data_IF_653166612070
#
_entry.id   IF_653166612070
#
_cell.length_a   1.000
_cell.length_b   1.000
_cell.length_c   1.000
_cell.angle_alpha   90.00
_cell.angle_beta   90.00
_cell.angle_gamma   90.00
#
_symmetry.space_group_name_H-M   'P 1'
#
loop_
_entity.id
_entity.type
_entity.pdbx_description
1 polymer ?
#
# COMPACT_ATOMS: atom_id res chain seq x y z
N UNK A 1 5.76 -4.78 17.91
CA UNK A 1 4.52 -4.11 17.11
C UNK A 1 3.42 -5.08 16.44
N UNK A 2 2.52 -4.60 16.41
CA UNK A 2 1.18 -5.48 15.71
C UNK A 2 1.90 -5.79 14.58
N UNK A 3 1.43 -6.94 13.80
CA UNK A 3 1.82 -7.31 12.82
C UNK A 3 1.28 -7.40 11.72
N UNK A 4 1.78 -6.85 10.63
CA UNK A 4 0.36 -6.34 9.21
C UNK A 4 1.46 -7.59 8.03
N UNK A 5 0.67 -7.56 7.37
CA UNK A 5 0.81 -8.52 5.98
C UNK A 5 -0.01 -7.29 4.51
N UNK A 6 0.92 -7.01 3.59
CA UNK A 6 1.16 -6.09 2.99
C UNK A 6 0.92 -7.34 1.72
N UNK A 7 -0.43 -7.37 0.68
CA UNK A 7 -0.48 -8.18 -0.02
C UNK A 7 -0.70 -7.13 -1.08
N UNK A 8 -0.44 -7.64 -2.57
CA UNK A 8 -0.65 -7.58 -3.76
C UNK A 8 -2.10 -8.31 -4.53
N UNK A 9 -2.79 -7.90 -5.06
CA UNK A 9 -3.66 -8.40 -6.28
C UNK A 9 -3.72 -7.60 -7.52
N UNK A 10 -3.83 -8.31 -8.70
CA UNK A 10 -3.59 -9.52 -8.62
C UNK A 10 -1.53 -10.19 -8.08
N UNK A 11 -1.45 -11.11 -8.22
CA UNK A 11 0.32 -11.55 -7.82
C UNK A 11 1.15 -10.68 -8.73
N UNK A 12 2.04 -10.16 -8.06
CA UNK A 12 3.02 -9.33 -8.80
C UNK A 12 3.97 -10.85 -9.84
N UNK A 13 4.34 -10.91 -11.28
CA UNK A 13 4.28 -10.12 -11.89
C UNK A 13 2.97 -9.31 -12.96
N UNK A 14 2.48 -8.16 -12.96
CA UNK A 14 1.39 -8.15 -13.56
C UNK A 14 1.28 -7.56 -14.90
N UNK A 15 0.21 -7.25 -15.79
CA UNK A 15 0.43 -6.66 -16.85
C UNK A 15 -0.30 -5.82 -17.09
N UNK A 16 0.33 -4.46 -18.37
CA UNK A 16 -0.31 -3.38 -18.37
C UNK A 16 -1.52 -3.42 -18.64
N UNK A 17 -2.10 -2.27 -18.03
CA UNK A 17 -3.37 -2.10 -18.06
C UNK A 17 -4.53 -2.60 -17.00
N UNK A 18 -4.08 -3.65 -16.17
CA UNK A 18 -4.39 -4.18 -15.07
C UNK A 18 -4.58 -3.27 -13.76
N UNK A 19 -5.71 -3.52 -13.00
CA UNK A 19 -6.15 -2.84 -11.83
C UNK A 19 -5.69 -3.47 -10.97
N UNK A 20 -4.15 -3.13 -10.23
CA UNK A 20 -3.38 -3.41 -8.65
C UNK A 20 -4.32 -3.35 -7.48
N UNK A 21 -4.53 -3.65 -6.71
CA UNK A 21 -4.45 -3.56 -5.39
C UNK A 21 -4.15 -4.21 -4.57
N UNK A 22 -3.31 -3.32 -3.48
CA UNK A 22 -2.42 -3.52 -2.58
C UNK A 22 -3.17 -3.24 -1.39
N UNK A 23 -3.13 -3.99 -0.56
CA UNK A 23 -3.92 -4.02 0.41
C UNK A 23 -3.14 -4.45 2.08
N UNK A 24 -3.24 -3.99 3.25
CA UNK A 24 -2.59 -3.85 4.40
C UNK A 24 -3.31 -4.71 5.11
N UNK A 25 -3.14 -6.15 6.11
CA UNK A 25 -3.88 -6.88 6.69
C UNK A 25 -3.76 -6.68 7.88
N UNK A 26 -4.60 -6.30 8.39
CA UNK A 26 -4.55 -6.64 10.32
C UNK A 26 -4.64 -7.37 11.22
N UNK A 27 -3.90 -7.99 11.85
CA UNK A 27 -4.06 -9.27 12.79
C UNK A 27 -5.04 -8.61 13.85
N UNK A 28 -5.30 -7.89 14.24
CA UNK A 28 -6.08 -7.05 15.54
C UNK A 28 -7.23 -6.00 14.88
N UNK A 29 -8.30 -6.19 15.29
CA UNK A 29 -9.76 -5.38 15.49
C UNK A 29 -10.12 -3.85 15.46
N UNK A 30 -8.69 -3.71 15.39
CA UNK A 30 -8.74 -1.73 16.11
C UNK A 30 -8.49 -0.81 14.96
N UNK A 31 -8.83 -1.25 13.66
CA UNK A 31 -8.18 -0.68 12.07
C UNK A 31 -9.24 0.59 12.05
N UNK A 32 -9.85 1.36 12.86
CA UNK A 32 -10.94 2.45 12.68
C UNK A 32 -10.00 3.70 13.36
N UNK A 33 -8.83 3.39 14.68
CA UNK A 33 -8.03 4.25 15.25
C UNK A 33 -6.72 4.96 14.01
N UNK A 34 -6.26 4.39 12.75
CA UNK A 34 -5.16 4.23 12.10
C UNK A 34 -5.58 4.69 11.12
N UNK A 35 -4.45 5.78 10.80
CA UNK A 35 -4.72 6.16 9.45
C UNK A 35 -3.81 5.74 8.55
N UNK A 36 -3.54 5.97 7.68
CA UNK A 36 -2.61 5.34 6.85
C UNK A 36 -2.22 6.28 5.62
N UNK A 37 -0.79 5.61 5.44
CA UNK A 37 0.08 6.80 4.39
C UNK A 37 0.84 5.70 3.20
N UNK A 38 0.33 6.10 2.43
CA UNK A 38 1.30 4.95 1.22
C UNK A 38 2.48 5.34 0.58
N UNK A 39 3.51 4.47 0.12
CA UNK A 39 4.68 5.16 -0.29
C UNK A 39 5.44 4.77 -1.52
N UNK A 40 5.69 5.06 -2.05
CA UNK A 40 6.26 4.25 -3.48
C UNK A 40 7.81 4.61 -3.57
N UNK A 41 8.86 3.55 -3.96
CA UNK A 41 10.13 3.91 -4.18
C UNK A 41 11.11 3.76 -2.81
N UNK A 42 12.35 3.95 -2.65
CA UNK A 42 13.19 4.17 -1.95
C UNK A 42 13.16 5.90 -1.64
N UNK A 43 12.72 6.61 -2.30
CA UNK A 43 12.63 7.75 -2.04
C UNK A 43 11.21 8.65 -1.13
N UNK A 44 10.24 7.26 -1.01
CA UNK A 44 9.53 7.13 0.03
C UNK A 44 8.57 8.39 -0.50
N UNK A 45 8.00 8.80 -1.94
CA UNK A 45 7.08 9.28 -2.36
C UNK A 45 5.52 8.95 -1.86
N UNK A 46 5.36 10.19 -0.87
CA UNK A 46 3.92 9.62 -0.43
C UNK A 46 2.70 9.68 -1.68
N UNK A 47 1.82 9.07 -1.82
CA UNK A 47 1.30 8.73 -2.67
C UNK A 47 0.09 8.94 -2.35
N UNK A 48 -0.65 10.27 -2.85
CA UNK A 48 -2.32 10.83 -3.05
C UNK A 48 -3.48 9.61 -3.81
N UNK A 49 -4.16 9.60 -3.18
CA UNK A 49 -5.43 9.83 -4.55
C UNK A 49 -5.49 11.06 -5.64
N UNK A 50 -5.70 10.33 -6.91
CA UNK A 50 -5.49 10.95 -8.45
C UNK A 50 -6.95 10.42 -9.20
N UNK A 51 -6.30 10.64 -10.58
CA UNK A 51 -6.88 9.68 -11.83
C UNK A 51 -6.67 8.05 -11.70
N UNK A 52 -5.23 7.90 -11.75
CA UNK A 52 -4.57 6.44 -11.59
C UNK A 52 -4.65 5.66 -10.39
N UNK A 53 -4.06 6.83 -9.05
CA UNK A 53 -4.00 6.12 -7.83
C UNK A 53 -5.52 6.43 -6.68
N UNK A 54 -5.85 5.02 -5.93
CA UNK A 54 -6.58 5.10 -4.82
C UNK A 54 -6.13 5.40 -3.73
N UNK A 55 -6.25 5.78 -2.57
CA UNK A 55 -6.15 5.82 -1.68
C UNK A 55 -7.02 5.85 -1.03
N UNK A 56 -7.19 4.57 -0.11
CA UNK A 56 -8.53 4.33 0.81
C UNK A 56 -8.21 3.62 2.09
N UNK A 57 -7.67 4.48 3.23
CA UNK A 57 -7.34 3.56 4.27
C UNK A 57 -5.90 2.60 3.77
N UNK A 58 -6.03 1.83 4.35
CA UNK A 58 -5.56 0.82 4.17
C UNK A 58 -5.35 -0.27 2.79
N UNK A 59 -6.01 0.46 1.89
CA UNK A 59 -5.39 -0.15 0.56
C UNK A 59 -5.02 0.99 -0.57
N UNK A 60 -4.52 0.47 -1.57
CA UNK A 60 -3.99 1.51 -2.57
C UNK A 60 -4.73 0.60 -3.72
N UNK A 61 -5.21 1.53 -4.70
CA UNK A 61 -5.68 0.90 -5.86
C UNK A 61 -4.66 1.61 -7.04
N UNK A 62 -4.03 0.80 -7.98
CA UNK A 62 -3.35 1.47 -9.29
C UNK A 62 -4.70 1.20 -10.60
N UNK A 63 -5.19 2.15 -10.90
CA UNK A 63 -5.68 1.92 -12.50
C UNK A 63 -4.77 1.83 -13.99
N UNK A 64 -5.08 0.89 -14.40
CA UNK A 64 -4.02 0.86 -15.28
C UNK A 64 -2.64 0.90 -15.32
N UNK A 65 -2.29 -0.28 -14.63
CA UNK A 65 -0.96 -0.49 -13.94
C UNK A 65 0.19 -0.28 -15.40
N UNK A 66 1.11 0.73 -15.75
CA UNK A 66 2.29 0.82 -16.62
C UNK A 66 3.71 0.42 -16.02
N UNK A 67 4.18 0.17 -16.82
CA UNK A 67 6.25 -0.04 -16.40
C UNK A 67 6.37 1.35 -15.93
N UNK A 68 6.17 2.42 -15.44
CA UNK A 68 6.33 3.51 -14.47
C UNK A 68 5.57 3.13 -13.29
N UNK A 69 4.49 2.59 -13.01
CA UNK A 69 4.59 1.69 -11.87
C UNK A 69 5.13 0.88 -10.59
N UNK A 70 6.25 0.26 -11.64
CA UNK A 70 7.03 -0.78 -11.36
C UNK A 70 8.14 0.06 -10.36
N UNK A 71 7.70 -0.30 -8.62
CA UNK A 71 8.60 0.01 -7.63
C UNK A 71 8.34 -0.92 -6.39
N UNK A 72 8.85 -0.76 -5.06
CA UNK A 72 8.42 -1.23 -3.95
C UNK A 72 7.36 0.13 -3.41
N UNK A 73 6.46 -0.82 -3.22
CA UNK A 73 5.55 -0.24 -2.07
C UNK A 73 5.48 -0.40 -0.72
N UNK A 74 4.69 0.45 0.05
CA UNK A 74 5.01 -0.07 1.61
C UNK A 74 4.20 1.51 1.91
N UNK A 75 3.51 0.45 2.84
CA UNK A 75 2.47 1.16 4.08
C UNK A 75 2.46 1.43 5.65
N UNK A 76 2.56 2.44 5.83
CA UNK A 76 2.54 3.29 7.21
C UNK A 76 1.15 3.66 7.72
N UNK A 77 0.75 2.80 9.10
CA UNK A 77 0.08 3.10 10.08
C UNK A 77 0.20 3.79 10.94
N UNK A 78 -0.30 4.91 11.68
CA UNK A 78 -0.02 5.80 12.62
C UNK A 78 -1.53 5.78 13.20
N UNK A 79 -1.17 5.85 14.58
CA UNK A 79 -2.17 6.44 15.51
C UNK A 79 -2.18 7.50 16.92
N UNK A 80 -3.05 7.66 17.27
CA UNK A 80 -2.76 9.03 18.57
C UNK A 80 -2.32 7.88 19.76
N UNK A 81 -3.34 6.17 19.93
CA UNK A 81 -2.68 5.78 21.39
C UNK A 81 -1.43 4.92 20.81
N UNK A 82 -0.93 4.46 22.28
CA UNK A 82 0.22 3.38 21.58
C UNK A 82 -0.55 1.77 21.66
N UNK A 83 0.51 1.45 20.78
CA UNK A 83 1.71 1.63 19.79
C UNK A 83 1.16 2.74 18.84
N UNK A 84 1.96 3.74 18.43
CA UNK A 84 1.61 4.91 17.80
C UNK A 84 2.10 4.73 16.41
N UNK A 85 2.82 3.75 16.21
CA UNK A 85 3.05 3.36 15.04
C UNK A 85 2.95 1.75 14.46
N UNK A 86 2.86 1.69 13.21
CA UNK A 86 2.59 0.33 12.46
C UNK A 86 4.42 -0.06 12.51
N UNK A 87 4.36 -1.48 12.04
CA UNK A 87 5.78 -1.95 11.88
C UNK A 87 5.86 -2.09 9.70
N UNK A 88 6.71 -1.42 9.27
CA UNK A 88 7.25 -1.17 8.26
C UNK A 88 6.95 -2.55 7.36
N UNK A 89 5.94 -2.34 6.17
CA UNK A 89 6.25 -3.97 5.41
C UNK A 89 5.90 -3.36 3.62
N UNK A 90 6.45 -3.48 3.21
CA UNK A 90 7.02 -3.58 1.65
C UNK A 90 6.48 -4.88 0.57
N UNK A 91 5.67 -4.82 -0.49
CA UNK A 91 6.18 -5.23 -1.98
C UNK A 91 6.64 -4.49 -2.94
N UNK A 92 6.68 -5.38 -3.67
CA UNK A 92 7.53 -4.98 -5.17
C UNK A 92 6.49 -5.27 -5.94
N UNK A 93 6.23 -4.13 -6.90
CA UNK A 93 5.25 -4.44 -8.09
C UNK A 93 6.38 -4.37 -9.31
N UNK A 94 6.04 -6.00 -9.85
CA UNK A 94 6.59 -5.48 -11.44
C UNK A 94 5.19 -5.21 -12.11
N UNK A 95 5.69 -4.92 -13.52
CA UNK A 95 4.77 -4.83 -14.79
C UNK A 95 4.76 -5.19 -16.16
N UNK A 96 4.43 -6.18 -16.58
CA UNK A 96 5.01 -6.67 -18.12
C UNK A 96 4.12 -6.18 -19.29
#
# INVERSE_FOLDING_TARGET
LPTYILTVTPDSPVFTGETVNMKNYWTYYQTHEWRYEWYKGTDSVMLQTSDRYTVNGDTLTIRGATESDQDQYWCKGQRDKRPKSSQLNSVSLTVN
#
